data_IF_771523172011
#
_entry.id   IF_771523172011
#
_cell.length_a   1.000
_cell.length_b   1.000
_cell.length_c   1.000
_cell.angle_alpha   90.00
_cell.angle_beta   90.00
_cell.angle_gamma   90.00
#
_symmetry.space_group_name_H-M   'P 1'
#
loop_
_entity.id
_entity.type
_entity.pdbx_description
1 polymer ?
#
# COMPACT_ATOMS: atom_id res chain seq x y z
N UNK A 1 -1.80 16.03 -11.52
CA UNK A 1 -2.74 15.44 -11.18
C UNK A 1 -2.53 14.63 -9.95
N UNK A 2 -1.98 14.45 -8.76
CA UNK A 2 -2.01 12.96 -8.00
C UNK A 2 -3.04 11.64 -8.14
N UNK A 3 -4.23 12.12 -8.67
CA UNK A 3 -5.24 11.11 -8.99
C UNK A 3 -4.94 10.29 -10.21
N UNK A 4 -4.52 10.94 -10.79
CA UNK A 4 -4.06 10.46 -12.20
C UNK A 4 -2.96 9.59 -12.63
N UNK A 5 -1.76 9.71 -11.61
CA UNK A 5 -0.74 9.34 -11.33
C UNK A 5 -0.94 8.12 -10.48
N UNK A 6 -1.83 7.90 -9.85
CA UNK A 6 -2.04 6.45 -9.09
C UNK A 6 -2.69 5.92 -9.82
N UNK A 7 -4.00 6.26 -10.38
CA UNK A 7 -4.75 5.10 -11.72
C UNK A 7 -3.71 4.66 -12.41
N UNK A 8 -2.50 6.14 -13.17
CA UNK A 8 -1.35 5.06 -13.80
C UNK A 8 -0.69 4.38 -13.36
N UNK A 9 -0.19 4.24 -11.78
CA UNK A 9 0.08 3.09 -11.42
C UNK A 9 -0.89 1.89 -11.14
N UNK A 10 -1.95 2.15 -10.78
CA UNK A 10 -2.73 0.98 -11.00
C UNK A 10 -2.77 0.23 -12.59
N UNK A 11 -2.91 0.61 -13.17
CA UNK A 11 -3.37 0.35 -14.50
C UNK A 11 -1.89 -0.68 -15.12
N UNK A 12 -0.98 -0.49 -14.52
CA UNK A 12 0.26 -0.79 -15.61
C UNK A 12 0.67 -2.23 -14.73
N UNK A 13 -0.11 -2.74 -13.60
CA UNK A 13 0.07 -3.66 -13.05
C UNK A 13 -0.78 -4.98 -13.50
N UNK A 14 -0.47 -6.10 -13.42
CA UNK A 14 -1.09 -7.25 -14.20
C UNK A 14 -2.00 -7.50 -13.49
N UNK A 15 -1.59 -8.00 -11.92
CA UNK A 15 -2.50 -8.66 -10.59
C UNK A 15 -3.37 -7.63 -9.72
N UNK A 16 -4.45 -8.04 -9.33
CA UNK A 16 -4.91 -7.19 -8.03
C UNK A 16 -4.30 -6.19 -6.99
N UNK A 17 -3.23 -7.84 -6.80
CA UNK A 17 -2.12 -7.28 -5.53
C UNK A 17 -1.23 -6.46 -6.34
N UNK A 18 -0.46 -6.57 -7.04
CA UNK A 18 0.20 -5.36 -7.30
C UNK A 18 -0.20 -4.28 -7.77
N UNK A 19 -1.24 -4.49 -8.30
CA UNK A 19 -1.96 -2.72 -8.14
C UNK A 19 -2.38 -1.74 -7.16
N UNK A 20 -2.66 -3.07 -5.92
CA UNK A 20 -2.63 -2.22 -4.80
C UNK A 20 -1.43 -1.39 -4.25
N UNK A 21 -0.61 -2.58 -4.13
CA UNK A 21 0.68 -1.86 -3.89
C UNK A 21 1.47 -0.56 -4.53
N UNK A 22 1.43 -0.59 -6.18
CA UNK A 22 1.71 0.04 -7.04
C UNK A 22 0.80 1.44 -6.63
N UNK A 23 -0.36 1.40 -6.12
CA UNK A 23 -1.26 2.60 -5.96
C UNK A 23 -0.73 3.30 -4.57
N UNK A 24 -0.24 2.46 -3.43
CA UNK A 24 -0.06 2.49 -2.39
C UNK A 24 1.12 3.30 -2.67
N UNK A 25 2.12 3.01 -3.16
CA UNK A 25 3.64 3.28 -3.17
C UNK A 25 3.91 4.82 -4.18
N UNK A 26 3.06 5.15 -5.18
CA UNK A 26 3.09 6.06 -6.04
C UNK A 26 2.09 7.14 -4.69
N UNK A 27 1.15 7.15 -4.07
CA UNK A 27 0.77 7.90 -3.35
C UNK A 27 1.76 8.31 -2.34
N UNK A 28 1.90 7.25 -1.75
CA UNK A 28 3.50 8.01 -0.72
C UNK A 28 4.58 8.34 -1.65
N UNK A 29 4.90 8.16 -2.79
CA UNK A 29 5.59 9.15 -3.71
C UNK A 29 5.43 10.37 -3.73
N UNK A 30 3.87 10.73 -3.82
CA UNK A 30 3.21 12.04 -4.27
C UNK A 30 3.26 12.42 -3.25
N UNK A 31 3.00 12.45 -2.18
CA UNK A 31 3.27 12.70 -0.34
C UNK A 31 4.83 13.19 -0.34
N UNK A 32 5.74 12.43 -0.08
CA UNK A 32 7.13 12.68 -0.19
C UNK A 32 7.65 13.60 -0.90
N UNK A 33 7.17 13.53 -2.50
CA UNK A 33 7.46 14.92 -3.52
C UNK A 33 7.29 16.21 -2.95
N UNK A 34 5.76 16.31 -2.45
CA UNK A 34 4.63 17.32 -2.12
C UNK A 34 5.79 17.95 -0.82
N UNK A 35 6.24 17.38 0.30
CA UNK A 35 7.15 17.32 1.26
C UNK A 35 8.29 18.04 1.53
N UNK A 36 9.30 17.34 -0.21
CA UNK A 36 10.29 17.69 -0.51
C UNK A 36 10.45 19.31 -1.32
N UNK A 37 8.99 19.71 -1.91
CA UNK A 37 8.89 20.92 -2.89
C UNK A 37 8.47 21.83 -1.85
N UNK A 38 8.22 21.27 -0.65
CA UNK A 38 7.90 22.37 0.42
C UNK A 38 6.22 22.61 0.69
N UNK A 39 5.75 22.63 -0.38
CA UNK A 39 4.57 22.05 -0.71
C UNK A 39 3.17 22.05 0.66
N UNK A 40 4.05 20.50 1.29
CA UNK A 40 3.22 20.52 2.67
C UNK A 40 4.14 19.95 3.37
N UNK A 41 3.98 20.35 4.74
CA UNK A 41 5.17 20.31 5.85
C UNK A 41 4.48 19.36 7.05
N UNK A 42 3.83 18.21 7.22
CA UNK A 42 3.38 17.73 7.94
C UNK A 42 4.29 17.61 9.21
N UNK A 43 3.43 16.94 10.58
CA UNK A 43 3.89 17.27 11.61
C UNK A 43 5.04 16.15 11.89
N UNK A 44 5.39 15.84 13.26
CA UNK A 44 6.55 14.86 13.57
C UNK A 44 5.54 13.31 13.60
N UNK A 45 4.08 13.44 14.04
CA UNK A 45 3.79 12.12 13.82
C UNK A 45 3.19 11.92 12.72
N UNK A 46 2.94 12.81 11.73
CA UNK A 46 2.91 12.29 10.85
C UNK A 46 3.60 11.71 9.98
N UNK A 47 5.00 12.40 9.45
CA UNK A 47 6.12 11.81 9.07
C UNK A 47 6.32 10.58 9.70
N UNK A 48 5.77 10.13 11.30
CA UNK A 48 6.45 8.79 11.68
C UNK A 48 5.40 7.89 10.72
N UNK A 49 4.18 8.48 10.69
CA UNK A 49 3.16 7.23 10.27
C UNK A 49 3.58 7.13 8.74
N UNK A 50 4.38 7.93 7.78
CA UNK A 50 4.63 7.76 6.37
C UNK A 50 6.12 6.98 6.67
N UNK A 51 6.70 7.31 7.12
CA UNK A 51 7.96 6.42 7.56
C UNK A 51 7.42 4.65 7.87
N UNK A 52 6.14 4.48 8.64
CA UNK A 52 5.40 3.24 9.28
C UNK A 52 4.99 2.36 7.99
N UNK A 53 4.83 3.26 7.18
CA UNK A 53 3.87 2.79 5.79
C UNK A 53 4.75 2.59 4.60
N UNK A 54 5.99 3.13 4.50
CA UNK A 54 7.12 3.06 3.63
C UNK A 54 7.57 1.41 4.07
N UNK A 55 8.00 1.20 5.27
CA UNK A 55 8.70 0.13 5.66
C UNK A 55 7.60 -1.28 5.78
N UNK A 56 6.07 -0.92 5.76
CA UNK A 56 5.25 -1.94 6.14
C UNK A 56 5.07 -2.34 3.90
N UNK A 57 4.65 -1.36 3.09
CA UNK A 57 4.76 -1.41 1.69
C UNK A 57 6.15 -2.30 1.49
N UNK A 58 7.73 -1.93 2.02
CA UNK A 58 8.69 -2.53 1.39
C UNK A 58 8.69 -4.01 2.17
N UNK A 59 7.97 -4.57 2.97
CA UNK A 59 8.11 -5.87 3.46
C UNK A 59 6.97 -6.86 3.32
N UNK A 60 6.33 -5.84 2.55
CA UNK A 60 5.15 -6.96 1.54
C UNK A 60 5.62 -8.12 0.91
N UNK A 61 4.62 -9.14 1.12
CA UNK A 61 5.58 -10.38 0.08
C UNK A 61 5.56 -10.10 -1.55
N UNK A 62 6.23 -10.74 -2.21
CA UNK A 62 6.44 -10.56 -3.51
C UNK A 62 5.22 -11.06 -4.18
N UNK A 63 4.17 -11.60 -3.54
CA UNK A 63 2.82 -12.73 -4.01
C UNK A 63 1.95 -12.48 -3.25
N UNK A 64 0.66 -12.31 -3.90
CA UNK A 64 -0.33 -12.20 -2.63
C UNK A 64 -0.46 -13.50 -2.45
N UNK A 65 0.00 -14.82 -2.97
CA UNK A 65 -0.45 -15.77 -2.35
C UNK A 65 -0.22 -16.01 -0.60
N UNK A 66 1.55 -15.52 -0.66
CA UNK A 66 2.15 -15.71 0.53
C UNK A 66 1.30 -14.51 1.54
N UNK A 67 1.19 -13.74 1.01
CA UNK A 67 0.62 -12.71 1.74
C UNK A 67 -0.90 -13.50 2.23
N UNK A 68 -2.00 -13.84 1.80
CA UNK A 68 -2.98 -14.65 2.44
C UNK A 68 -2.16 -15.67 3.06
N UNK A 69 -1.27 -16.48 2.85
CA UNK A 69 -0.66 -17.01 3.82
C UNK A 69 -0.34 -16.92 4.91
N UNK A 70 0.26 -15.78 5.23
CA UNK A 70 0.44 -15.47 6.34
C UNK A 70 -0.93 -14.21 7.22
N UNK A 71 -1.51 -14.04 6.18
CA UNK A 71 -2.87 -13.31 6.81
C UNK A 71 -3.93 -14.22 7.42
N UNK A 72 -3.79 -15.97 6.82
CA UNK A 72 -4.51 -17.04 7.81
C UNK A 72 -4.03 -17.38 8.74
N UNK A 73 -2.39 -17.46 8.33
CA UNK A 73 -1.87 -17.87 10.20
C UNK A 73 -1.91 -16.70 11.62
N UNK A 74 -2.31 -15.68 10.96
CA UNK A 74 -2.40 -14.54 11.63
C UNK A 74 -3.75 -14.07 11.95
N UNK A 75 -4.61 -14.45 11.08
CA UNK A 75 -6.13 -13.94 11.38
C UNK A 75 -7.43 -14.92 10.95
N UNK A 76 -6.60 -16.24 10.87
CA UNK A 76 -7.70 -17.37 10.08
C UNK A 76 -8.96 -17.75 11.64
N UNK A 77 -8.58 -17.35 12.96
CA UNK A 77 -9.19 -17.52 13.80
C UNK A 77 -10.84 -16.22 13.57
N UNK A 78 -10.57 -15.19 12.94
CA UNK A 78 -11.39 -14.54 12.86
C UNK A 78 -11.68 -13.82 11.12
N UNK A 79 -11.24 -14.76 10.45
CA UNK A 79 -11.67 -14.51 8.95
C UNK A 79 -12.07 -16.19 8.51
N UNK A 80 -13.38 -15.43 7.91
CA UNK A 80 -14.58 -16.30 7.59
C UNK A 80 -14.21 -16.39 5.94
N UNK A 81 -13.68 -17.19 5.26
CA UNK A 81 -13.52 -17.42 3.73
C UNK A 81 -14.43 -17.30 2.62
N UNK A 82 -15.35 -17.87 3.46
CA UNK A 82 -16.66 -17.97 2.35
C UNK A 82 -17.66 -16.42 2.54
N UNK A 83 -17.10 -15.25 3.12
CA UNK A 83 -17.81 -14.20 3.51
C UNK A 83 -17.01 -13.28 2.24
N UNK A 84 -16.30 -14.23 1.42
CA UNK A 84 -15.11 -13.66 0.23
C UNK A 84 -15.76 -14.28 -1.00
N UNK A 85 -16.17 -15.05 -0.91
CA UNK A 85 -16.66 -16.36 -1.90
C UNK A 85 -15.52 -17.43 -1.95
N UNK A 86 -14.49 -17.50 -1.35
CA UNK A 86 -13.54 -18.40 -1.49
C UNK A 86 -13.70 -19.56 -0.59
#
# INVERSE_FOLDING_TARGET
KAAVRIAGAIVREPSPYHRTVAAAREALAILREGIADGRWQPGPKEMQWLDRIQAVLDQLPESESRLIEGMQETYGGVYHAASYGL
#
